data_IF_433960867212
#
_entry.id   IF_433960867212
#
_cell.length_a   1.000
_cell.length_b   1.000
_cell.length_c   1.000
_cell.angle_alpha   90.00
_cell.angle_beta   90.00
_cell.angle_gamma   90.00
#
_symmetry.space_group_name_H-M   'P 1'
#
loop_
_entity.id
_entity.type
_entity.pdbx_description
1 polymer ?
#
# COMPACT_ATOMS: atom_id res chain seq x y z
N UNK A 1 22.74 24.01 -3.20
CA UNK A 1 21.80 22.83 -3.11
C UNK A 1 20.96 23.32 -2.18
N UNK A 2 19.44 23.14 -2.75
CA UNK A 2 18.00 23.45 -2.23
C UNK A 2 17.77 22.30 -1.90
N UNK A 3 17.57 22.20 -0.45
CA UNK A 3 16.81 21.18 0.09
C UNK A 3 15.02 21.60 -0.11
N UNK A 4 14.58 21.09 -1.22
CA UNK A 4 12.66 21.25 -1.11
C UNK A 4 12.23 20.55 -0.22
N UNK A 5 12.17 21.10 0.73
CA UNK A 5 11.19 20.37 2.14
C UNK A 5 9.68 20.54 1.55
N UNK A 6 8.90 19.09 1.07
CA UNK A 6 7.88 19.42 0.56
C UNK A 6 7.26 19.15 1.80
N UNK A 7 6.53 20.23 2.20
CA UNK A 7 5.60 19.96 3.32
C UNK A 7 4.67 19.42 2.97
N UNK A 8 4.55 18.20 3.54
CA UNK A 8 2.83 17.20 3.69
C UNK A 8 2.10 17.81 4.63
N UNK A 9 1.00 19.04 4.00
CA UNK A 9 0.00 19.01 4.66
C UNK A 9 -1.23 18.71 4.52
N UNK A 10 -0.95 17.50 6.05
CA UNK A 10 -1.86 16.66 6.55
C UNK A 10 -2.62 17.89 6.67
N UNK A 11 -3.90 18.34 5.42
CA UNK A 11 -5.25 19.08 5.81
C UNK A 11 -6.02 18.46 6.47
N UNK A 12 -6.28 18.37 8.10
CA UNK A 12 -6.90 17.61 8.97
C UNK A 12 -8.40 18.36 8.43
N UNK A 13 -9.16 17.72 6.84
CA UNK A 13 -10.93 18.63 6.86
C UNK A 13 -11.31 17.92 8.01
N UNK A 14 -11.79 19.16 8.67
CA UNK A 14 -12.93 18.79 9.50
C UNK A 14 -14.09 19.18 8.47
N UNK A 15 -14.42 18.38 7.53
CA UNK A 15 -15.53 18.35 6.77
C UNK A 15 -16.79 17.97 7.66
N UNK A 16 -17.60 19.32 7.80
CA UNK A 16 -18.86 19.40 8.50
C UNK A 16 -19.34 18.39 7.96
N UNK A 17 -20.41 17.33 7.59
CA UNK A 17 -20.86 16.41 6.83
C UNK A 17 -22.37 16.89 6.73
N UNK A 18 -22.66 17.19 5.86
CA UNK A 18 -24.56 17.82 6.26
C UNK A 18 -24.94 16.13 5.67
N UNK A 19 -25.98 15.67 6.58
CA UNK A 19 -26.54 14.40 6.23
C UNK A 19 -27.39 14.23 5.25
N UNK A 20 -26.47 13.57 4.33
CA UNK A 20 -27.55 12.93 2.97
C UNK A 20 -27.50 11.68 2.97
N UNK A 21 -28.40 11.14 2.03
CA UNK A 21 -28.88 9.72 2.39
C UNK A 21 -28.08 8.77 1.96
N UNK A 22 -28.61 7.78 2.64
CA UNK A 22 -27.60 6.67 2.98
C UNK A 22 -26.73 5.41 2.21
N UNK A 23 -26.33 6.36 0.71
CA UNK A 23 -25.27 6.16 -0.03
C UNK A 23 -24.21 7.03 -0.33
N UNK A 24 -24.15 8.27 0.55
CA UNK A 24 -23.12 8.83 0.60
C UNK A 24 -22.49 9.33 1.88
N UNK A 25 -21.31 9.64 2.41
CA UNK A 25 -20.71 9.88 3.55
C UNK A 25 -19.02 9.40 3.51
N UNK A 26 -18.92 10.01 4.58
CA UNK A 26 -17.33 9.30 5.41
C UNK A 26 -17.11 7.70 5.77
N UNK A 27 -15.91 7.40 5.87
CA UNK A 27 -16.15 5.89 6.14
C UNK A 27 -14.43 5.62 6.34
N UNK A 28 -14.15 4.62 7.25
CA UNK A 28 -13.06 4.79 7.68
C UNK A 28 -12.55 3.07 6.98
N UNK A 29 -11.55 3.00 6.90
CA UNK A 29 -11.23 1.49 6.64
C UNK A 29 -9.72 1.22 7.03
N UNK A 30 -9.56 -0.02 7.79
CA UNK A 30 -8.50 -0.57 7.97
C UNK A 30 -8.08 -2.11 8.15
N UNK A 31 -7.19 -2.44 7.25
CA UNK A 31 -6.97 -3.82 6.24
C UNK A 31 -5.89 -4.16 7.16
N UNK A 32 -5.20 -5.69 7.23
CA UNK A 32 -4.15 -6.11 7.65
C UNK A 32 -4.11 -7.34 5.99
N UNK A 33 -3.08 -7.77 5.68
CA UNK A 33 -2.62 -8.59 4.59
C UNK A 33 -1.64 -9.32 4.75
N UNK A 34 -1.33 -10.15 3.71
CA UNK A 34 -0.13 -10.22 3.13
C UNK A 34 0.37 -9.67 1.34
N UNK A 35 1.37 -9.09 1.45
CA UNK A 35 1.98 -8.54 0.44
C UNK A 35 3.78 -9.49 -0.02
N UNK A 36 3.75 -9.57 -0.90
CA UNK A 36 4.24 -10.11 -2.14
C UNK A 36 5.14 -9.16 -2.74
N UNK A 37 6.34 -9.10 -2.75
CA UNK A 37 7.82 -7.99 -3.57
C UNK A 37 7.88 -9.13 -5.05
N UNK A 38 8.14 -8.42 -6.11
CA UNK A 38 8.19 -9.49 -7.10
C UNK A 38 9.74 -9.08 -7.80
N UNK A 39 10.29 -8.38 -8.06
CA UNK A 39 11.59 -8.11 -9.21
C UNK A 39 12.33 -8.16 -8.10
N UNK A 40 12.53 -9.37 -6.98
CA UNK A 40 14.11 -8.96 -6.29
C UNK A 40 14.89 -10.18 -6.76
N UNK A 41 15.99 -9.11 -7.39
CA UNK A 41 16.80 -9.56 -7.94
C UNK A 41 18.25 -10.38 -7.63
N UNK A 42 18.10 -11.57 -7.46
CA UNK A 42 19.35 -12.74 -6.84
C UNK A 42 20.42 -12.68 -7.47
N UNK A 43 20.46 -12.41 -8.97
CA UNK A 43 21.40 -13.17 -9.71
C UNK A 43 23.15 -12.36 -9.13
N UNK A 44 23.69 -13.78 -9.35
CA UNK A 44 25.48 -13.38 -8.57
C UNK A 44 25.58 -13.89 -7.14
N UNK A 45 24.03 -14.60 -6.67
CA UNK A 45 24.36 -14.61 -5.19
C UNK A 45 24.37 -16.55 -4.81
N UNK A 46 25.09 -16.85 -4.28
CA UNK A 46 25.36 -18.36 -4.52
C UNK A 46 24.76 -18.44 -3.05
N UNK A 47 24.11 -19.79 -3.02
CA UNK A 47 23.00 -20.30 -1.61
C UNK A 47 21.83 -19.31 -1.75
N UNK A 48 21.35 -18.11 -2.44
CA UNK A 48 20.58 -17.15 -1.69
C UNK A 48 19.36 -17.76 -1.48
N UNK A 49 19.14 -17.51 0.01
CA UNK A 49 17.79 -17.34 0.78
C UNK A 49 17.12 -15.97 0.57
N UNK A 50 16.23 -16.41 0.15
CA UNK A 50 14.50 -14.92 -0.57
C UNK A 50 14.04 -15.16 0.49
N UNK A 51 13.26 -14.17 1.25
CA UNK A 51 11.71 -13.82 1.67
C UNK A 51 11.37 -12.57 0.92
N UNK A 52 10.37 -13.42 0.01
CA UNK A 52 9.87 -11.92 -0.60
C UNK A 52 8.20 -11.82 -0.20
N UNK A 53 7.61 -11.98 0.58
CA UNK A 53 6.94 -12.11 1.43
C UNK A 53 7.16 -11.32 3.02
N UNK A 54 5.61 -10.09 2.83
CA UNK A 54 6.00 -9.54 4.12
C UNK A 54 4.19 -9.19 4.78
N UNK A 55 4.14 -8.59 5.71
CA UNK A 55 2.68 -8.54 6.17
C UNK A 55 2.48 -6.54 6.24
N UNK A 56 1.27 -6.87 5.32
CA UNK A 56 1.06 -5.25 5.07
C UNK A 56 -0.04 -4.77 6.22
N UNK A 57 0.38 -3.38 5.65
CA UNK A 57 -1.01 -2.72 6.81
C UNK A 57 -1.84 -1.74 6.40
N UNK A 58 -2.78 -1.14 5.71
CA UNK A 58 -3.03 -0.02 5.51
C UNK A 58 -4.41 0.64 6.47
N UNK A 59 -4.36 2.07 7.02
CA UNK A 59 -5.23 2.37 7.71
C UNK A 59 -5.83 3.80 6.73
N UNK A 60 -6.58 4.20 7.05
CA UNK A 60 -7.16 5.62 6.32
C UNK A 60 -8.84 5.77 6.37
N UNK A 61 -9.38 5.97 5.37
CA UNK A 61 -10.61 6.97 4.92
C UNK A 61 -11.10 7.52 3.93
N UNK A 62 -12.55 7.36 3.59
CA UNK A 62 -12.61 7.77 2.34
C UNK A 62 -13.98 8.51 2.48
N UNK A 63 -14.65 8.90 1.37
CA UNK A 63 -16.08 9.67 1.20
C UNK A 63 -16.77 9.12 0.03
N UNK A 64 -18.21 8.41 -0.24
CA UNK A 64 -18.74 7.92 -1.25
C UNK A 64 -19.40 9.45 -1.37
N UNK A 65 -19.32 9.83 -2.86
CA UNK A 65 -19.92 10.70 -3.62
C UNK A 65 -21.40 10.30 -3.98
N UNK A 66 -21.46 9.10 -3.83
CA UNK A 66 -22.57 8.36 -4.42
C UNK A 66 -22.43 6.90 -4.43
N UNK A 67 -23.74 5.83 -4.69
CA UNK A 67 -23.10 4.70 -4.47
C UNK A 67 -22.39 3.78 -5.50
N UNK A 68 -21.83 4.49 -6.53
CA UNK A 68 -20.73 4.04 -7.88
C UNK A 68 -19.38 4.52 -7.72
N UNK A 69 -19.10 5.60 -6.73
CA UNK A 69 -17.52 6.68 -6.76
C UNK A 69 -17.58 6.72 -5.36
N UNK A 70 -16.59 6.70 -5.05
CA UNK A 70 -15.36 7.17 -3.64
C UNK A 70 -14.03 7.47 -4.33
N UNK A 71 -13.68 8.21 -3.17
CA UNK A 71 -12.15 8.66 -3.22
C UNK A 71 -11.52 7.91 -1.80
N UNK A 72 -10.31 7.39 -1.67
CA UNK A 72 -9.69 6.93 -0.51
C UNK A 72 -8.84 7.72 -0.05
N UNK A 73 -8.01 8.16 1.16
CA UNK A 73 -6.68 8.42 1.40
C UNK A 73 -6.47 7.08 2.33
N UNK A 74 -5.45 6.60 1.87
CA UNK A 74 -4.77 5.79 3.34
C UNK A 74 -3.26 5.70 3.45
N UNK A 75 -2.99 5.56 4.84
CA UNK A 75 -1.43 4.92 4.91
C UNK A 75 -1.15 3.88 4.84
N UNK A 76 -0.25 3.31 3.64
CA UNK A 76 0.09 2.10 3.71
C UNK A 76 1.51 1.71 4.17
N UNK A 77 1.75 0.53 5.06
CA UNK A 77 3.03 -0.50 5.08
C UNK A 77 3.07 -1.67 4.65
N UNK A 78 3.74 -1.58 3.77
CA UNK A 78 3.89 -3.26 2.54
C UNK A 78 4.66 -4.12 3.58
N UNK A 79 5.42 -3.90 4.45
CA UNK A 79 5.98 -4.57 5.40
C UNK A 79 7.91 -4.37 4.53
N UNK A 80 7.92 -5.31 4.61
CA UNK A 80 9.99 -6.04 4.45
C UNK A 80 10.06 -7.26 3.59
N UNK A 81 10.72 -7.12 2.52
CA UNK A 81 11.39 -8.15 1.72
C UNK A 81 12.64 -8.76 2.43
N UNK A 82 13.57 -10.05 2.84
CA UNK A 82 14.89 -10.01 3.18
C UNK A 82 15.37 -11.01 2.18
N UNK A 83 16.52 -11.03 1.87
CA UNK A 83 17.29 -11.49 0.87
C UNK A 83 18.94 -12.10 1.79
N UNK A 84 19.67 -13.47 1.91
CA UNK A 84 20.18 -13.41 2.40
C UNK A 84 21.28 -14.71 1.50
N UNK A 85 22.55 -14.45 1.36
CA UNK A 85 23.19 -15.46 0.64
C UNK A 85 24.77 -15.33 0.54
N UNK A 86 25.69 -15.87 -0.50
CA UNK A 86 26.94 -15.50 -0.13
C UNK A 86 27.22 -14.93 -1.58
N UNK A 87 28.43 -14.05 -1.73
CA UNK A 87 29.26 -13.66 -3.04
C UNK A 87 30.86 -13.50 -2.79
N UNK A 88 31.25 -14.37 -3.65
CA UNK A 88 32.47 -14.60 -3.69
C UNK A 88 33.36 -15.11 -2.03
N UNK A 89 32.03 -16.28 -1.39
CA UNK A 89 32.94 -16.50 -0.04
C UNK A 89 32.35 -15.25 1.02
N UNK A 90 31.84 -14.42 0.80
CA UNK A 90 30.93 -13.29 1.84
C UNK A 90 29.98 -13.39 2.06
N UNK A 91 29.52 -13.50 3.05
CA UNK A 91 28.12 -13.73 3.50
C UNK A 91 27.55 -12.17 3.45
N UNK A 92 26.48 -12.33 2.47
CA UNK A 92 25.39 -10.69 2.38
C UNK A 92 24.23 -11.00 2.41
N UNK A 93 23.20 -9.44 3.44
CA UNK A 93 22.00 -9.99 3.91
C UNK A 93 21.72 -8.63 3.35
N UNK A 94 20.44 -8.10 2.70
CA UNK A 94 19.28 -7.31 2.73
C UNK A 94 18.28 -7.20 3.14
N UNK A 95 18.05 -6.03 3.20
CA UNK A 95 15.92 -5.57 3.85
C UNK A 95 15.93 -4.65 2.68
N UNK A 96 14.70 -4.94 2.11
CA UNK A 96 13.62 -3.73 0.86
C UNK A 96 12.13 -3.55 1.89
N UNK A 97 11.94 -2.46 2.44
CA UNK A 97 10.93 -1.91 3.40
C UNK A 97 10.28 -1.06 2.33
N UNK A 98 8.75 -1.02 2.30
CA UNK A 98 7.78 0.16 1.37
C UNK A 98 6.85 0.53 2.37
N UNK A 99 6.46 2.11 1.99
CA UNK A 99 5.59 2.24 3.28
C UNK A 99 5.12 4.28 2.39
N UNK A 100 3.89 4.78 2.80
CA UNK A 100 3.75 5.77 2.51
C UNK A 100 2.33 5.82 2.43
N UNK A 101 1.64 7.10 2.18
CA UNK A 101 0.24 7.77 1.55
C UNK A 101 0.14 7.29 0.20
N UNK A 102 -1.49 7.27 0.39
CA UNK A 102 -1.92 6.35 -0.73
C UNK A 102 -3.40 7.22 -1.36
N UNK A 103 -3.36 7.62 -2.29
CA UNK A 103 -4.57 8.13 -2.88
C UNK A 103 -5.38 7.53 -3.96
N UNK A 104 -6.85 7.26 -4.16
CA UNK A 104 -7.42 6.00 -5.00
C UNK A 104 -8.81 6.69 -5.19
N UNK A 105 -9.15 6.92 -6.34
CA UNK A 105 -10.39 6.56 -6.59
C UNK A 105 -10.92 5.62 -6.65
N UNK A 106 -12.10 5.17 -6.61
CA UNK A 106 -12.90 4.32 -6.08
C UNK A 106 -13.94 3.81 -6.79
N UNK A 107 -14.28 3.06 -7.48
CA UNK A 107 -15.58 2.52 -8.57
C UNK A 107 -16.08 1.66 -7.41
N UNK A 108 -17.05 1.82 -7.38
CA UNK A 108 -18.76 0.70 -6.73
C UNK A 108 -19.28 0.23 -7.55
N UNK A 109 -19.63 -1.33 -7.09
CA UNK A 109 -20.53 -1.84 -7.88
C UNK A 109 -21.24 -2.39 -6.89
N UNK A 110 -21.92 -2.40 -6.44
CA UNK A 110 -23.78 -2.77 -5.34
C UNK A 110 -24.48 -4.20 -6.38
N UNK A 111 -23.91 -5.53 -5.60
CA UNK A 111 -24.76 -6.20 -6.31
C UNK A 111 -25.32 -6.86 -5.11
N UNK A 112 -26.80 -6.59 -5.45
CA UNK A 112 -27.98 -6.38 -4.02
C UNK A 112 -27.24 -5.62 -2.82
N UNK A 113 -28.09 -6.20 -1.44
CA UNK A 113 -28.22 -5.32 -0.57
C UNK A 113 -26.90 -5.14 -0.22
N UNK A 114 -25.97 -6.39 -0.01
CA UNK A 114 -24.66 -6.69 1.09
C UNK A 114 -23.20 -6.70 1.04
N UNK A 115 -23.28 -7.13 -1.05
CA UNK A 115 -22.27 -7.13 -1.38
C UNK A 115 -21.97 -6.23 -2.19
N UNK A 116 -20.77 -5.07 -2.65
CA UNK A 116 -20.34 -4.32 -3.24
C UNK A 116 -18.82 -4.77 -3.61
N UNK A 117 -18.90 -4.93 -5.26
CA UNK A 117 -17.41 -5.06 -6.17
C UNK A 117 -16.96 -3.59 -5.93
N UNK A 118 -15.50 -3.48 -5.64
CA UNK A 118 -14.66 -2.36 -5.65
C UNK A 118 -13.54 -2.54 -7.02
N UNK A 119 -13.24 -1.43 -7.63
CA UNK A 119 -12.16 -0.90 -8.94
C UNK A 119 -11.66 0.46 -8.14
N UNK A 120 -10.15 0.07 -8.05
CA UNK A 120 -9.31 1.71 -7.63
C UNK A 120 -8.32 1.33 -8.58
N UNK A 121 -7.76 3.09 -9.19
CA UNK A 121 -6.88 3.26 -9.22
C UNK A 121 -6.70 4.90 -8.62
N UNK A 122 -5.33 4.58 -8.50
CA UNK A 122 -4.61 5.80 -7.93
C UNK A 122 -3.28 6.11 -7.78
N UNK A 123 -2.74 6.74 -6.91
CA UNK A 123 -1.24 6.94 -6.67
C UNK A 123 -1.01 6.59 -5.43
N UNK A 124 0.37 6.16 -4.63
CA UNK A 124 0.99 6.38 -3.42
C UNK A 124 2.39 7.20 -3.62
N UNK A 125 2.84 7.92 -2.59
CA UNK A 125 3.80 8.49 -2.43
C UNK A 125 4.90 7.45 -1.18
N UNK A 126 5.39 6.54 -2.67
CA UNK A 126 6.31 5.33 -1.50
C UNK A 126 7.28 5.52 -0.73
N UNK A 127 7.98 5.84 -0.09
CA UNK A 127 9.15 5.58 0.48
C UNK A 127 9.48 3.98 0.78
N UNK A 128 10.91 3.89 -0.33
CA UNK A 128 11.58 2.64 -0.07
C UNK A 128 12.69 2.90 0.58
N UNK A 129 13.13 1.97 1.33
CA UNK A 129 14.40 1.49 2.26
C UNK A 129 14.84 1.02 1.97
N UNK A 130 16.14 0.44 1.36
CA UNK A 130 16.81 -0.72 0.98
C UNK A 130 18.17 -0.92 1.83
N UNK A 131 18.37 -1.73 2.80
CA UNK A 131 19.57 -1.83 3.72
C UNK A 131 20.04 -3.30 3.21
N UNK A 132 21.98 -3.30 3.21
CA UNK A 132 22.53 -4.12 2.55
C UNK A 132 23.63 -3.92 3.22
N UNK A 133 23.86 -5.28 3.69
CA UNK A 133 25.21 -5.62 4.75
C UNK A 133 26.27 -6.86 3.88
N UNK A 134 27.23 -7.29 4.17
CA UNK A 134 27.94 -7.79 4.09
C UNK A 134 29.78 -7.67 3.73
N UNK A 135 30.55 -8.66 4.69
CA UNK A 135 32.21 -8.26 4.84
C UNK A 135 32.49 -7.34 5.32
N UNK A 136 31.92 -6.58 6.40
CA UNK A 136 32.60 -5.57 6.98
C UNK A 136 31.74 -4.56 6.87
N UNK A 137 31.16 -4.33 5.65
CA UNK A 137 30.05 -3.16 4.99
C UNK A 137 28.93 -2.66 5.47
N UNK A 138 28.55 -1.92 5.53
CA UNK A 138 26.96 -1.65 4.98
C UNK A 138 26.41 -0.48 4.35
N UNK A 139 25.06 -0.40 3.85
CA UNK A 139 24.73 0.72 2.75
C UNK A 139 23.37 0.48 2.67
N UNK A 140 22.94 2.01 3.17
CA UNK A 140 21.43 1.99 3.43
C UNK A 140 21.20 3.24 2.07
N UNK A 141 20.22 3.05 1.48
CA UNK A 141 19.44 3.59 0.43
C UNK A 141 18.08 4.14 0.44
N UNK A 142 17.82 5.09 0.45
CA UNK A 142 16.32 5.84 0.37
C UNK A 142 15.76 6.04 -0.81
N UNK A 143 14.56 5.91 -0.69
CA UNK A 143 13.79 6.19 -2.41
C UNK A 143 12.65 7.15 -2.11
N UNK A 144 11.95 8.05 -2.34
CA UNK A 144 10.85 8.61 -2.22
C UNK A 144 9.77 8.97 -3.42
N UNK A 145 9.17 8.49 -4.26
CA UNK A 145 8.59 8.72 -5.64
C UNK A 145 6.94 8.66 -5.72
N UNK A 146 6.51 9.07 -6.68
CA UNK A 146 4.97 9.02 -6.76
C UNK A 146 4.96 7.90 -7.49
N UNK A 147 4.45 6.46 -7.43
CA UNK A 147 3.46 5.98 -7.85
C UNK A 147 2.27 5.02 -8.22
N UNK A 148 2.18 4.52 -9.41
CA UNK A 148 0.63 4.08 -9.11
C UNK A 148 0.13 2.78 -9.11
N UNK A 149 -0.98 3.22 -8.63
CA UNK A 149 -1.64 1.44 -7.74
C UNK A 149 -3.01 1.27 -8.11
N UNK A 150 -3.14 0.32 -8.45
CA UNK A 150 -4.74 -0.20 -8.89
C UNK A 150 -4.81 -1.26 -7.97
N UNK A 151 -6.17 -1.70 -7.88
CA UNK A 151 -6.80 -3.02 -7.47
C UNK A 151 -7.93 -3.49 -7.25
N UNK A 152 -8.56 -4.37 -6.90
CA UNK A 152 -9.55 -4.72 -6.98
C UNK A 152 -10.36 -5.28 -5.30
N UNK A 153 -11.46 -5.22 -5.35
CA UNK A 153 -12.32 -5.28 -3.75
C UNK A 153 -13.56 -6.03 -4.04
N UNK A 154 -13.77 -6.58 -2.71
CA UNK A 154 -15.50 -6.43 -2.48
C UNK A 154 -15.98 -6.50 -0.72
N UNK A 155 -16.89 -5.78 -0.94
CA UNK A 155 -17.18 -5.63 0.61
C UNK A 155 -18.58 -6.47 0.41
N UNK A 156 -18.69 -7.10 1.90
CA UNK A 156 -19.94 -7.58 2.47
C UNK A 156 -20.23 -6.72 3.38
N UNK A 157 -21.56 -5.92 3.73
CA UNK A 157 -22.00 -5.13 4.67
C UNK A 157 -23.15 -6.03 5.02
N UNK A 158 -22.41 -6.30 6.76
CA UNK A 158 -23.55 -6.89 7.65
C UNK A 158 -24.34 -6.05 8.40
N UNK A 159 -23.81 -4.72 8.45
CA UNK A 159 -25.05 -3.67 9.25
C UNK A 159 -24.66 -2.38 8.08
N UNK A 160 -25.56 -1.03 8.68
CA UNK A 160 -25.38 -0.04 7.45
C UNK A 160 -23.91 0.60 7.60
N UNK A 161 -23.45 0.30 9.12
CA UNK A 161 -22.32 0.85 9.80
C UNK A 161 -21.32 0.26 9.64
N UNK A 162 -21.28 -1.09 10.03
CA UNK A 162 -19.92 -2.03 9.69
C UNK A 162 -20.15 -2.85 8.18
N UNK A 163 -18.91 -3.16 7.43
CA UNK A 163 -18.81 -4.17 6.13
C UNK A 163 -17.44 -4.64 6.64
N UNK A 164 -17.06 -6.07 6.20
CA UNK A 164 -15.75 -6.80 6.44
C UNK A 164 -15.63 -6.31 4.37
N UNK A 165 -13.86 -6.29 3.77
CA UNK A 165 -13.58 -6.08 2.82
C UNK A 165 -11.95 -7.05 2.74
N UNK A 166 -12.26 -7.23 1.51
CA UNK A 166 -11.58 -8.21 0.97
C UNK A 166 -10.88 -7.21 0.04
N UNK A 167 -9.34 -7.59 -0.36
CA UNK A 167 -8.70 -6.43 -1.36
C UNK A 167 -7.66 -6.80 -2.22
N UNK A 168 -7.78 -6.58 -3.74
CA UNK A 168 -6.06 -6.97 -3.75
C UNK A 168 -5.31 -6.14 -4.39
N UNK A 169 -4.34 -5.12 -4.09
CA UNK A 169 -3.84 -4.68 -4.48
C UNK A 169 -2.80 -4.54 -4.85
N UNK A 170 -1.85 -4.09 -6.36
CA UNK A 170 -0.72 -3.61 -6.88
C UNK A 170 -0.61 -2.41 -6.86
N UNK A 171 1.00 -2.15 -6.13
CA UNK A 171 1.46 -1.00 -6.09
C UNK A 171 2.72 -1.20 -7.46
N UNK A 172 2.44 -0.36 -8.22
CA UNK A 172 3.85 -0.74 -9.36
C UNK A 172 4.84 0.11 -9.44
N UNK A 173 5.77 -0.57 -9.84
CA UNK A 173 7.27 0.04 -10.15
C UNK A 173 7.72 0.86 -8.46
N UNK A 174 7.72 -0.10 -7.33
CA UNK A 174 8.04 0.96 -6.36
C UNK A 174 9.85 1.02 -6.19
N UNK A 175 10.21 2.15 -5.56
CA UNK A 175 11.71 2.21 -5.74
C UNK A 175 12.16 3.06 -6.79
N UNK A 176 13.36 3.62 -7.15
CA UNK A 176 14.21 3.79 -8.09
C UNK A 176 15.11 3.00 -8.85
N UNK A 177 15.21 3.22 -10.26
CA UNK A 177 16.06 1.82 -10.87
C UNK A 177 17.52 1.74 -10.46
N UNK A 178 18.07 3.41 -10.29
CA UNK A 178 19.47 4.04 -10.09
C UNK A 178 19.65 3.71 -8.81
N UNK A 179 19.10 3.65 -7.71
CA UNK A 179 19.20 3.58 -6.13
C UNK A 179 18.90 2.54 -5.44
N UNK A 180 17.54 2.23 -4.92
CA UNK A 180 16.73 1.54 -4.49
C UNK A 180 16.46 0.17 -4.90
N UNK A 181 16.66 -0.28 -6.38
CA UNK A 181 15.77 -0.88 -7.68
C UNK A 181 14.32 -0.77 -7.57
N UNK A 182 13.48 -1.07 -8.43
CA UNK A 182 11.99 -0.82 -8.96
C UNK A 182 11.69 -2.44 -8.63
N UNK A 183 10.73 -2.61 -7.97
CA UNK A 183 9.76 -3.98 -7.53
C UNK A 183 7.93 -3.13 -7.56
N UNK A 184 7.59 -4.76 -8.63
CA UNK A 184 6.20 -4.33 -8.18
C UNK A 184 5.52 -5.31 -7.11
N UNK A 185 4.77 -4.88 -6.08
CA UNK A 185 4.60 -5.29 -4.57
C UNK A 185 3.06 -5.13 -4.92
N UNK A 186 2.61 -6.82 -4.98
CA UNK A 186 1.26 -7.11 -4.45
C UNK A 186 0.58 -7.44 -2.90
N UNK A 187 -0.37 -7.14 -2.20
CA UNK A 187 -1.22 -7.01 -1.53
C UNK A 187 -2.46 -7.93 -1.38
N UNK A 188 -2.58 -8.86 -0.84
CA UNK A 188 -4.29 -9.65 -0.52
C UNK A 188 -4.02 -8.67 1.07
N UNK A 189 -5.55 -8.55 1.21
CA UNK A 189 -5.82 -7.84 2.65
C UNK A 189 -7.11 -8.21 2.72
N UNK A 190 -7.52 -8.46 4.29
CA UNK A 190 -8.84 -8.30 4.47
C UNK A 190 -9.08 -7.07 5.57
N UNK A 191 -10.04 -6.83 5.90
CA UNK A 191 -9.98 -5.53 6.72
C UNK A 191 -11.75 -5.27 7.01
N UNK A 192 -12.18 -4.38 8.04
CA UNK A 192 -12.99 -3.77 8.26
C UNK A 192 -13.44 -2.35 8.16
N UNK A 193 -14.53 -2.13 7.55
CA UNK A 193 -14.98 -0.43 6.80
C UNK A 193 -16.14 -0.07 7.79
N UNK A 194 -16.03 0.89 8.78
CA UNK A 194 -17.00 1.90 9.33
C UNK A 194 -17.65 3.38 8.89
N UNK A 195 -18.93 3.18 8.39
CA UNK A 195 -19.43 4.57 7.84
C UNK A 195 -19.89 5.22 8.88
N UNK A 196 -19.37 6.76 8.77
CA UNK A 196 -20.50 7.05 9.15
C UNK A 196 -21.81 7.44 8.62
N UNK A 197 -23.19 7.98 9.89
CA UNK A 197 -24.33 7.86 9.15
C UNK A 197 -24.58 8.99 9.48
#
# INVERSE_FOLDING_TARGET
MAKKNVLVLLAAFAISIPAFAADTGGYLVGMVGQTKFKDVDTTGITNASKKDTGTGIKLGGGYAFNRNLAVEAAYVDLGKATFSGTVVGVNVSGTTKASGPVVVAVGMLPLGNQFTLLGRLGVIDATVKADASGGGFSASEKSTKVKTTFGIGVTYSFTQQFAIRGDFDRYSKLGDSNTTGESDVDMISIGVVYKFQ
#
